data_IF_824452602506
#
_entry.id   IF_824452602506
#
_cell.length_a   1.000
_cell.length_b   1.000
_cell.length_c   1.000
_cell.angle_alpha   90.00
_cell.angle_beta   90.00
_cell.angle_gamma   90.00
#
_symmetry.space_group_name_H-M   'P 1'
#
loop_
_entity.id
_entity.type
_entity.pdbx_description
1 polymer ?
#
# COMPACT_ATOMS: atom_id res chain seq x y z
N UNK A 1 7.86 2.69 -2.27
CA UNK A 1 6.42 2.81 -1.86
C UNK A 1 6.37 4.45 -2.04
N UNK A 2 7.16 5.01 -1.45
CA UNK A 2 7.12 6.47 -1.76
C UNK A 2 7.02 7.19 -3.36
N UNK A 3 7.59 6.74 -3.88
CA UNK A 3 7.65 7.11 -5.47
C UNK A 3 5.60 6.98 -5.77
N UNK A 4 5.43 5.72 -5.61
CA UNK A 4 3.95 5.33 -5.70
C UNK A 4 3.13 6.73 -4.90
N UNK A 5 3.38 6.50 -3.85
CA UNK A 5 2.17 7.61 -3.26
C UNK A 5 2.52 9.05 -3.51
N UNK A 6 3.86 9.84 -3.75
CA UNK A 6 4.21 10.76 -4.81
C UNK A 6 3.46 11.06 -6.19
N UNK A 7 3.47 9.63 -6.82
CA UNK A 7 2.78 9.99 -8.23
C UNK A 7 1.36 9.93 -7.86
N UNK A 8 0.72 9.06 -6.93
CA UNK A 8 -0.66 8.98 -6.90
C UNK A 8 -1.64 10.54 -6.27
N UNK A 9 -0.19 11.32 -5.14
CA UNK A 9 -0.68 12.23 -5.38
C UNK A 9 -0.65 13.68 -6.32
N UNK A 10 0.42 14.00 -6.99
CA UNK A 10 0.80 14.40 -8.61
C UNK A 10 -1.06 14.04 -9.26
N UNK A 11 -1.27 12.63 -9.37
CA UNK A 11 -2.71 12.62 -9.92
C UNK A 11 -3.88 12.64 -9.15
N UNK A 12 -3.82 13.81 -7.95
CA UNK A 12 -5.01 14.34 -7.39
C UNK A 12 -5.67 13.37 -6.44
N UNK A 13 -4.89 12.38 -6.04
CA UNK A 13 -5.68 11.65 -5.29
C UNK A 13 -4.66 11.44 -3.93
N UNK A 14 -5.67 11.38 -3.11
CA UNK A 14 -5.54 11.34 -1.23
C UNK A 14 -5.09 9.97 -1.00
N UNK A 15 -3.14 9.54 -0.90
CA UNK A 15 -3.06 8.87 -0.29
C UNK A 15 -3.23 7.85 0.66
N UNK A 16 -3.98 7.48 1.78
CA UNK A 16 -3.79 7.17 2.81
C UNK A 16 -3.71 6.22 4.00
N UNK A 17 -3.03 4.75 2.90
CA UNK A 17 -2.45 3.84 3.45
C UNK A 17 -1.57 2.59 2.60
N UNK A 18 -0.54 2.42 3.00
CA UNK A 18 0.79 1.43 2.41
C UNK A 18 0.75 0.31 3.30
N UNK A 19 0.58 -1.04 2.62
CA UNK A 19 1.03 -1.81 2.85
C UNK A 19 1.56 -2.66 2.15
N UNK A 20 2.16 -4.08 2.58
CA UNK A 20 3.28 -4.61 2.09
C UNK A 20 1.94 -6.15 2.44
N UNK A 21 2.55 -7.12 1.30
CA UNK A 21 1.65 -8.63 1.61
C UNK A 21 2.44 -9.62 1.68
N UNK A 22 2.70 -10.30 2.78
CA UNK A 22 3.28 -11.31 3.20
C UNK A 22 3.13 -12.73 3.86
N UNK A 23 3.17 -13.96 3.10
CA UNK A 23 3.21 -15.41 3.23
C UNK A 23 3.27 -15.72 4.62
N UNK A 24 2.31 -16.34 5.32
CA UNK A 24 2.65 -16.87 6.88
C UNK A 24 2.89 -18.18 6.62
N UNK A 25 3.92 -18.62 6.69
CA UNK A 25 3.87 -19.91 6.42
C UNK A 25 3.23 -21.45 7.70
N UNK A 26 3.02 -20.80 8.86
CA UNK A 26 2.89 -21.09 10.28
C UNK A 26 1.05 -21.43 9.91
N UNK A 27 0.36 -20.29 9.58
CA UNK A 27 -1.02 -20.62 8.99
C UNK A 27 -1.41 -20.79 7.59
N UNK A 28 -0.32 -20.93 6.30
CA UNK A 28 -0.24 -21.05 5.18
C UNK A 28 -1.12 -19.92 4.26
N UNK A 29 -1.67 -18.81 4.79
CA UNK A 29 -2.39 -17.94 4.86
C UNK A 29 -1.15 -16.33 3.86
N UNK A 30 -1.67 -15.74 3.10
CA UNK A 30 -1.36 -14.42 3.53
C UNK A 30 -1.73 -13.00 3.79
N UNK A 31 -0.74 -12.15 4.49
CA UNK A 31 -1.39 -10.96 5.25
C UNK A 31 -0.84 -9.59 4.87
N UNK A 32 -1.42 -9.00 4.97
CA UNK A 32 -1.38 -7.35 5.14
C UNK A 32 -0.11 -7.17 6.01
N UNK A 33 1.39 -6.81 5.80
CA UNK A 33 2.09 -6.00 6.44
C UNK A 33 2.52 -4.71 6.34
N UNK A 34 2.13 -3.61 7.68
CA UNK A 34 2.59 -1.93 7.04
C UNK A 34 4.54 -2.04 7.89
N UNK A 35 4.90 -2.69 7.81
CA UNK A 35 6.35 -2.98 7.73
C UNK A 35 7.05 -3.30 6.78
N UNK A 36 6.80 -4.21 6.11
CA UNK A 36 7.25 -5.11 4.72
C UNK A 36 7.18 -5.04 3.61
N UNK A 37 7.81 -3.77 2.98
CA UNK A 37 7.40 -2.92 2.13
C UNK A 37 8.27 -3.13 0.97
N UNK A 38 9.65 -3.73 1.43
CA UNK A 38 10.84 -3.93 0.35
C UNK A 38 10.41 -4.49 -1.04
N UNK A 39 9.57 -5.61 -1.02
CA UNK A 39 9.30 -6.60 -2.20
C UNK A 39 8.11 -5.95 -3.06
N UNK A 40 7.57 -6.06 -2.21
CA UNK A 40 5.47 -5.03 -2.90
C UNK A 40 4.94 -4.61 -1.90
N UNK A 41 4.40 -3.70 -2.25
CA UNK A 41 3.37 -2.97 -1.90
C UNK A 41 2.29 -2.75 -2.49
N UNK A 42 0.73 -2.48 -1.60
CA UNK A 42 -0.01 -2.03 -2.06
C UNK A 42 -0.42 -0.87 -1.58
N UNK A 43 -1.17 0.33 -2.45
CA UNK A 43 -1.54 1.63 -1.90
C UNK A 43 -2.73 2.06 -1.71
N UNK A 44 -3.69 2.34 -0.62
CA UNK A 44 -4.40 2.70 -0.58
C UNK A 44 -5.31 4.22 -0.90
N UNK A 45 -6.07 5.16 -1.82
CA UNK A 45 -5.82 6.35 -1.80
C UNK A 45 -7.42 6.60 -2.15
N UNK A 46 -7.67 7.88 -1.66
CA UNK A 46 -8.99 8.27 -1.92
C UNK A 46 -9.23 9.66 -3.18
N UNK A 47 -10.44 9.44 -3.63
CA UNK A 47 -10.47 10.32 -4.85
C UNK A 47 -11.01 11.93 -3.88
N UNK A 48 -10.80 12.65 -3.92
CA UNK A 48 -11.04 13.94 -3.34
C UNK A 48 -12.50 14.23 -4.17
N UNK A 49 -13.71 14.58 -3.17
CA UNK A 49 -15.14 14.38 -3.83
C UNK A 49 -14.90 16.13 -4.28
N UNK A 50 -15.44 16.53 -4.77
CA UNK A 50 -15.87 17.50 -5.90
C UNK A 50 -16.54 18.48 -4.72
#
# INVERSE_FOLDING_TARGET
>A
PDALSAAAARAGLSPVDRMGMVFNPLSGDFRLSARDLSVNYLLTAEKPAA
#
